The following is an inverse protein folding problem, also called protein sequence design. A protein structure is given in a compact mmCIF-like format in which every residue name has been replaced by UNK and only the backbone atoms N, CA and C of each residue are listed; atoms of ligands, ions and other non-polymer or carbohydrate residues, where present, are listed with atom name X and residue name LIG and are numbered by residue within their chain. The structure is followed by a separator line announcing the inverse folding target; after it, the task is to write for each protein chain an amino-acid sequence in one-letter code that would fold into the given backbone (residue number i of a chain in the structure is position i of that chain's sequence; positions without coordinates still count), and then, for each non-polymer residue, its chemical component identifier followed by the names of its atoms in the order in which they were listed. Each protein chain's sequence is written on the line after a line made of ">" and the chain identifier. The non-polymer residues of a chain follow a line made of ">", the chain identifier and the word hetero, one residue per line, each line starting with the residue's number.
data_IF_898468748701
#
_entry.id   IF_898468748701
#
_cell.length_a   1.000
_cell.length_b   1.000
_cell.length_c   1.000
_cell.angle_alpha   90.00
_cell.angle_beta   90.00
_cell.angle_gamma   90.00
#
_symmetry.space_group_name_H-M   'P 1'
#
loop_
_entity.id
_entity.type
_entity.pdbx_description
1 polymer ?
#
# COMPACT_ATOMS: atom_id res chain seq x y z
N UNK A 1 1.01 -18.50 11.91
CA UNK A 1 1.59 -18.67 10.40
C UNK A 1 2.12 -17.03 10.21
N UNK A 2 3.45 -18.16 9.31
CA UNK A 2 4.53 -17.03 8.35
C UNK A 2 4.11 -17.09 7.46
N UNK A 3 3.71 -15.65 6.77
CA UNK A 3 3.49 -15.66 5.19
C UNK A 3 4.19 -15.51 4.35
N UNK A 4 4.26 -16.38 3.20
CA UNK A 4 5.69 -15.97 2.01
C UNK A 4 6.35 -14.83 2.08
N UNK A 5 7.88 -14.96 2.02
CA UNK A 5 8.60 -13.31 1.85
C UNK A 5 8.35 -12.87 0.37
N UNK A 6 7.83 -11.96 0.50
CA UNK A 6 7.12 -10.90 -0.96
C UNK A 6 8.07 -9.89 -0.80
N UNK A 7 8.13 -8.83 -2.02
CA UNK A 7 9.09 -7.66 -2.40
C UNK A 7 8.22 -6.95 -3.23
N UNK A 8 8.28 -5.81 -2.99
CA UNK A 8 7.62 -4.67 -3.91
C UNK A 8 8.31 -4.61 -5.41
N UNK A 9 7.03 -5.33 -6.31
CA UNK A 9 7.76 -5.15 -7.78
C UNK A 9 8.42 -3.80 -7.62
N UNK A 10 7.95 -2.22 -7.22
CA UNK A 10 8.33 -1.23 -7.73
C UNK A 10 10.03 -0.96 -6.87
N UNK A 11 10.27 -1.01 -5.85
CA UNK A 11 11.06 -0.41 -5.01
C UNK A 11 12.07 -1.42 -4.95
N UNK A 12 11.66 -3.16 -4.89
CA UNK A 12 12.29 -4.25 -4.22
C UNK A 12 12.38 -4.63 -2.98
N UNK A 13 11.88 -3.65 -1.89
CA UNK A 13 11.95 -3.68 -0.98
C UNK A 13 10.79 -5.09 0.30
N UNK A 14 11.16 -5.21 1.00
CA UNK A 14 10.59 -6.76 1.44
C UNK A 14 8.90 -6.04 1.92
N UNK A 15 8.12 -6.61 2.02
CA UNK A 15 6.95 -5.98 2.08
C UNK A 15 6.45 -6.70 3.30
N UNK A 16 5.75 -5.68 4.24
CA UNK A 16 5.54 -5.59 5.84
C UNK A 16 4.22 -6.11 5.95
N UNK A 17 3.98 -7.13 6.73
CA UNK A 17 2.34 -7.66 7.83
C UNK A 17 1.74 -6.33 8.15
N UNK A 18 0.81 -5.75 8.02
CA UNK A 18 -0.49 -4.63 8.50
C UNK A 18 -1.06 -5.89 8.47
N UNK A 19 -1.95 -5.79 9.84
CA UNK A 19 -2.95 -5.81 10.34
C UNK A 19 -4.06 -4.38 9.98
N UNK A 20 -5.18 -4.93 9.47
CA UNK A 20 -6.04 -4.08 8.65
C UNK A 20 -7.35 -4.10 10.16
N UNK A 21 -7.91 -3.26 10.48
CA UNK A 21 -9.19 -3.08 10.87
C UNK A 21 -10.42 -4.00 11.31
N UNK A 22 -10.32 -5.09 12.36
CA UNK A 22 -10.95 -6.12 12.03
C UNK A 22 -12.53 -5.70 11.58
N UNK A 23 -13.03 -4.42 11.09
CA UNK A 23 -14.65 -4.46 10.59
C UNK A 23 -14.38 -4.12 9.01
N UNK A 24 -13.10 -4.44 8.47
CA UNK A 24 -13.10 -4.52 6.83
C UNK A 24 -11.89 -5.95 6.71
N UNK A 25 -12.52 -6.88 7.55
CA UNK A 25 -12.40 -8.78 7.39
C UNK A 25 -11.29 -8.70 6.65
N UNK A 26 -10.37 -7.61 6.35
CA UNK A 26 -8.78 -8.23 5.28
C UNK A 26 -8.17 -9.10 6.39
N UNK A 27 -7.85 -8.89 7.85
CA UNK A 27 -6.92 -9.44 8.54
C UNK A 27 -5.48 -8.74 7.86
N UNK A 28 -4.45 -9.76 8.25
CA UNK A 28 -3.04 -9.43 7.54
C UNK A 28 -3.16 -9.02 6.51
N UNK A 29 -2.28 -8.44 5.54
CA UNK A 29 -2.08 -7.87 4.29
C UNK A 29 -0.85 -7.80 4.18
N UNK A 30 -0.50 -7.69 3.38
CA UNK A 30 1.56 -7.19 2.98
C UNK A 30 1.10 -5.77 2.55
N UNK A 31 2.65 -5.53 3.23
CA UNK A 31 2.45 -4.12 2.43
C UNK A 31 4.02 -3.26 2.23
N UNK A 32 4.02 -2.55 0.93
CA UNK A 32 5.19 -1.69 0.97
C UNK A 32 5.23 -0.50 1.88
N UNK A 33 6.08 -0.50 2.99
CA UNK A 33 6.31 0.67 3.71
C UNK A 33 7.51 1.91 3.32
N UNK A 34 7.87 1.54 2.18
CA UNK A 34 8.87 2.61 1.99
C UNK A 34 8.42 3.41 1.41
N UNK A 35 9.11 4.92 1.93
CA UNK A 35 8.49 6.13 1.49
C UNK A 35 8.99 6.69 0.53
N UNK A 36 10.00 6.42 -0.33
CA UNK A 36 10.72 6.59 -1.53
C UNK A 36 10.21 5.81 -2.55
N UNK A 37 9.70 4.75 -2.73
CA UNK A 37 9.07 3.97 -3.60
C UNK A 37 8.63 4.64 -4.62
N UNK A 38 8.73 4.68 -6.32
CA UNK A 38 8.60 5.44 -6.89
C UNK A 38 6.69 5.12 -7.05
N UNK A 39 6.20 3.47 -6.59
CA UNK A 39 4.89 3.58 -6.82
C UNK A 39 4.03 4.61 -5.48
N UNK A 40 4.41 4.42 -4.68
CA UNK A 40 4.11 5.24 -3.35
C UNK A 40 4.42 7.08 -3.56
N UNK A 41 5.27 7.82 -4.02
CA UNK A 41 5.93 8.99 -4.25
C UNK A 41 5.14 9.29 -5.63
N UNK A 42 4.62 10.60 -5.05
CA UNK A 42 3.67 10.91 -6.57
C UNK A 42 1.90 10.66 -6.09
N UNK A 43 1.78 9.28 -5.68
CA UNK A 43 0.41 8.50 -6.11
C UNK A 43 -0.38 9.53 -5.90
N UNK A 44 -0.02 10.43 -5.15
CA UNK A 44 -1.23 11.51 -4.25
C UNK A 44 -2.08 12.15 -5.94
N UNK A 45 -1.22 12.45 -6.85
CA UNK A 45 -1.74 13.06 -7.99
C UNK A 45 -2.73 12.27 -9.58
N UNK A 46 -2.63 10.94 -8.91
CA UNK A 46 -3.09 9.64 -9.89
C UNK A 46 -3.99 9.34 -8.94
N UNK A 47 -4.54 9.77 -8.03
CA UNK A 47 -6.30 9.17 -7.53
C UNK A 47 -7.13 9.94 -8.10
N UNK A 48 -7.82 9.64 -9.32
CA UNK A 48 -9.32 10.39 -9.53
C UNK A 48 -10.14 10.27 -8.45
N UNK A 49 -10.85 11.62 -8.64
CA UNK A 49 -11.98 12.18 -7.42
C UNK A 49 -11.68 12.18 -5.99
N UNK A 50 -10.37 12.28 -5.68
CA UNK A 50 -9.93 13.14 -4.02
C UNK A 50 -9.65 14.27 -4.35
N UNK A 51 -10.42 14.93 -3.42
CA UNK A 51 -10.44 16.71 -2.78
C UNK A 51 -9.10 17.42 -3.22
N UNK A 52 -9.01 18.29 -3.56
CA UNK A 52 -7.55 18.77 -4.54
C UNK A 52 -7.00 19.36 -3.18
N UNK A 53 -7.14 19.17 -1.68
CA UNK A 53 -6.32 19.64 -0.65
C UNK A 53 -6.11 18.38 -0.05
N UNK A 54 -6.21 17.26 -0.31
CA UNK A 54 -6.25 16.08 0.06
C UNK A 54 -4.55 15.27 -0.16
N UNK A 55 -4.04 14.89 1.05
CA UNK A 55 -2.94 14.24 0.78
C UNK A 55 -3.04 12.53 0.61
N UNK A 56 -3.97 12.13 0.05
CA UNK A 56 -4.34 11.09 -0.27
C UNK A 56 -3.44 10.21 -1.12
N UNK A 57 -2.66 8.86 -1.28
CA UNK A 57 -1.93 8.30 -1.91
C UNK A 57 -1.56 6.64 -1.80
N UNK A 58 -1.28 6.28 -2.82
CA UNK A 58 -1.52 4.56 -2.32
C UNK A 58 -0.01 4.05 -2.23
N UNK A 59 -0.22 2.84 -1.79
CA UNK A 59 1.02 1.82 -1.44
C UNK A 59 0.67 0.22 -1.94
N UNK A 60 1.74 0.10 -2.60
CA UNK A 60 1.45 -1.47 -3.19
C UNK A 60 1.33 -2.32 -1.82
N UNK A 61 0.20 -2.95 -2.06
CA UNK A 61 -0.28 -4.15 -1.26
C UNK A 61 -0.39 -5.50 -2.06
N UNK A 62 -0.68 -6.84 -1.36
CA UNK A 62 -0.74 -7.65 -1.72
C UNK A 62 -1.59 -8.82 -0.21
N UNK A 63 -2.90 -9.47 -0.56
CA UNK A 63 -3.82 -10.36 0.10
C UNK A 63 -3.66 -11.39 0.17
N UNK A 64 -2.54 -12.13 0.90
CA UNK A 64 -2.43 -13.72 1.30
C UNK A 64 -3.88 -14.30 0.98
N UNK A 65 -4.99 -13.84 1.64
CA UNK A 65 -6.25 -14.58 1.52
C UNK A 65 -6.62 -14.87 -0.10
N UNK A 66 -6.07 -13.55 -1.11
CA UNK A 66 -6.72 -13.60 -2.27
C UNK A 66 -5.42 -14.19 -2.89
N UNK A 67 -4.37 -14.89 -2.81
CA UNK A 67 -3.44 -15.65 -3.85
C UNK A 67 -2.40 -14.53 -3.97
N UNK A 68 -2.48 -13.56 -2.98
CA UNK A 68 -1.38 -12.71 -3.06
C UNK A 68 -1.69 -11.69 -4.32
N UNK A 69 -3.02 -11.49 -4.56
CA UNK A 69 -3.26 -10.42 -5.64
C UNK A 69 -3.29 -9.12 -4.78
N UNK A 70 -2.50 -8.65 -5.90
CA UNK A 70 -2.14 -7.22 -6.00
C UNK A 70 -3.02 -5.65 -5.45
N UNK A 71 -3.05 -4.95 -4.54
CA UNK A 71 -4.31 -4.01 -5.11
C UNK A 71 -3.40 -2.14 -3.95
N UNK A 72 -4.38 -1.32 -4.78
CA UNK A 72 -3.74 -0.39 -4.23
C UNK A 72 -4.27 0.18 -2.89
N UNK A 73 -3.64 0.51 -1.62
CA UNK A 73 -3.50 0.07 -0.23
C UNK A 73 -3.99 1.91 -0.14
N UNK A 74 -5.20 2.77 0.17
CA UNK A 74 -5.02 3.91 0.47
C UNK A 74 -3.77 3.87 1.79
N UNK A 75 -3.61 5.25 1.80
CA UNK A 75 -2.21 5.88 3.02
C UNK A 75 -2.36 7.27 2.34
N UNK A 76 -1.86 7.98 3.75
CA UNK A 76 -1.32 9.16 3.34
C UNK A 76 0.08 9.47 2.71
N UNK A 77 0.26 10.01 2.17
CA UNK A 77 1.23 10.68 0.91
C UNK A 77 1.63 11.92 1.23
N UNK A 78 2.37 12.70 2.02
CA UNK A 78 2.42 13.87 1.87
C UNK A 78 2.92 14.57 0.87
N UNK A 79 2.66 15.83 0.39
CA UNK A 79 3.11 16.14 -0.57
C UNK A 79 4.44 16.78 -0.64
N UNK A 80 5.06 16.73 -1.44
CA UNK A 80 6.63 17.11 -2.25
C UNK A 80 6.80 18.77 -2.04
N UNK A 81 6.11 19.58 -1.01
CA UNK A 81 5.71 20.95 -1.64
C UNK A 81 7.49 21.60 -0.69
#
# INVERSE_FOLDING_TARGET
>A
MTYAERFCPHCGDKLCEWEAPPETWWGIILVCNNNDCSYFKGSNDEIAGKRDDSGLGTRYAEDPKLDYAPFNLLSWCPRLD
#
